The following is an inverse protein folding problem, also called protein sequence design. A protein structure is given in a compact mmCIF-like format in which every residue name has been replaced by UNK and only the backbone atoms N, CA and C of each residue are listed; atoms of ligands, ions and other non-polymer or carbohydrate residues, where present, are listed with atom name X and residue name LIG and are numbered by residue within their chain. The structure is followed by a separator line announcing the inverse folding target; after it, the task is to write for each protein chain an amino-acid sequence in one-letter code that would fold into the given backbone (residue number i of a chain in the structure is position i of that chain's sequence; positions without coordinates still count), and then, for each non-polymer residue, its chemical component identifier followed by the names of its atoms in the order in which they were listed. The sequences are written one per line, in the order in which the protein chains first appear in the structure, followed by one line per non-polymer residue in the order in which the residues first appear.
data_IF_962785546370
#
_entry.id   IF_962785546370
#
_cell.length_a   1.000
_cell.length_b   1.000
_cell.length_c   1.000
_cell.angle_alpha   90.00
_cell.angle_beta   90.00
_cell.angle_gamma   90.00
#
_symmetry.space_group_name_H-M   'P 1'
#
loop_
_entity.id
_entity.type
_entity.pdbx_description
1 polymer ?
#
# COMPACT_ATOMS: atom_id res chain seq x y z
N UNK A 1 22.60 -4.88 -11.53
CA UNK A 1 21.38 -4.39 -10.68
C UNK A 1 20.20 -5.67 -10.30
N UNK A 2 20.63 -5.65 -8.82
CA UNK A 2 19.55 -6.92 -8.60
C UNK A 2 18.15 -6.54 -9.06
N UNK A 3 17.48 -7.80 -9.70
CA UNK A 3 16.04 -8.27 -10.25
C UNK A 3 15.32 -7.53 -8.84
N UNK A 4 14.37 -7.03 -8.46
CA UNK A 4 13.34 -6.83 -7.66
C UNK A 4 12.36 -7.89 -7.50
N UNK A 5 12.47 -8.89 -6.22
CA UNK A 5 11.38 -9.99 -5.80
C UNK A 5 10.53 -9.33 -5.70
N UNK A 6 9.26 -9.76 -5.96
CA UNK A 6 7.78 -9.46 -5.43
C UNK A 6 7.76 -10.58 -4.10
N UNK A 7 6.90 -9.90 -3.05
CA UNK A 7 6.56 -10.49 -2.29
C UNK A 7 5.18 -11.16 -2.46
N UNK A 8 4.95 -12.66 -2.59
CA UNK A 8 3.97 -13.25 -2.91
C UNK A 8 2.90 -13.75 -2.20
N UNK A 9 3.37 -14.06 -0.93
CA UNK A 9 2.75 -14.57 0.09
C UNK A 9 1.95 -13.52 1.25
N UNK A 10 0.85 -13.90 0.91
CA UNK A 10 -0.09 -12.66 1.45
C UNK A 10 -1.08 -13.26 2.43
N UNK A 11 -1.59 -12.16 3.84
CA UNK A 11 -2.10 -12.81 4.88
C UNK A 11 -3.80 -13.17 4.32
N UNK A 12 -4.30 -14.44 4.08
CA UNK A 12 -5.26 -14.96 3.98
C UNK A 12 -5.34 -15.47 2.52
N UNK A 13 -4.65 -15.67 1.84
CA UNK A 13 -4.29 -16.58 0.83
C UNK A 13 -4.47 -18.27 1.26
N UNK A 14 -4.69 -19.29 0.78
CA UNK A 14 -4.50 -20.54 1.21
C UNK A 14 -3.85 -21.40 0.61
N UNK A 15 -3.56 -22.48 1.08
CA UNK A 15 -1.87 -23.27 1.05
C UNK A 15 -1.19 -22.36 0.52
N UNK A 16 -0.96 -23.21 -0.83
CA UNK A 16 0.07 -22.74 -1.84
C UNK A 16 0.14 -21.32 -2.89
N UNK A 17 -1.20 -20.69 -2.69
CA UNK A 17 -1.76 -19.53 -3.51
C UNK A 17 -0.70 -18.17 -3.42
N UNK A 18 -0.11 -17.90 -4.33
CA UNK A 18 0.39 -16.85 -4.53
C UNK A 18 0.16 -15.36 -4.80
N UNK A 19 -0.06 -14.64 -4.87
CA UNK A 19 -0.36 -13.31 -5.33
C UNK A 19 0.75 -12.12 -5.59
N UNK A 20 1.06 -11.89 -6.91
CA UNK A 20 1.84 -10.44 -6.70
C UNK A 20 1.25 -8.82 -6.23
N UNK A 21 -0.04 -8.87 -6.00
CA UNK A 21 -0.48 -7.64 -5.27
C UNK A 21 -1.58 -8.25 -4.95
N UNK A 22 -1.52 -7.58 -3.44
CA UNK A 22 -2.74 -7.92 -2.42
C UNK A 22 -3.76 -6.77 -2.73
N UNK A 23 -5.08 -6.86 -2.58
CA UNK A 23 -6.31 -5.84 -2.93
C UNK A 23 -6.36 -4.83 -2.08
N UNK A 24 -6.33 -3.52 -2.07
CA UNK A 24 -6.51 -2.47 -1.06
C UNK A 24 -8.14 -2.75 -0.69
N UNK A 25 -8.27 -3.11 0.51
CA UNK A 25 -9.72 -3.56 0.97
C UNK A 25 -9.28 -3.50 2.64
N UNK A 26 -10.03 -2.76 3.28
CA UNK A 26 -10.24 -2.98 4.61
C UNK A 26 -11.59 -3.26 5.40
N UNK A 27 -11.61 -4.03 6.58
CA UNK A 27 -12.72 -4.01 7.15
C UNK A 27 -12.77 -3.80 8.87
N UNK A 28 -13.50 -2.63 9.06
CA UNK A 28 -13.46 -2.73 10.59
C UNK A 28 -13.94 -3.59 11.10
N UNK A 29 -13.83 -3.46 13.02
CA UNK A 29 -14.80 -4.37 13.92
C UNK A 29 -15.42 -3.20 14.48
N UNK A 30 -17.04 -3.44 13.84
CA UNK A 30 -18.13 -2.80 14.20
C UNK A 30 -17.95 -2.50 15.39
N UNK A 31 -17.49 -2.68 16.81
CA UNK A 31 -17.38 -2.88 18.09
C UNK A 31 -16.06 -1.42 18.28
N UNK A 32 -15.02 -2.06 17.89
CA UNK A 32 -13.85 -1.39 17.95
C UNK A 32 -13.46 -0.18 17.63
N UNK A 33 -14.01 -0.52 16.24
CA UNK A 33 -13.62 0.85 15.33
C UNK A 33 -12.02 0.27 14.08
N UNK A 34 -11.46 -0.69 15.35
CA UNK A 34 -9.88 -1.25 14.63
C UNK A 34 -10.22 -2.05 13.42
N UNK A 35 -9.06 -2.15 12.29
CA UNK A 35 -8.93 -2.67 11.27
C UNK A 35 -9.28 -3.90 11.87
N UNK A 36 -9.92 -4.79 11.07
CA UNK A 36 -10.48 -7.12 12.01
C UNK A 36 -9.99 -7.52 11.03
N UNK A 37 -9.48 -6.58 9.44
CA UNK A 37 -8.70 -7.88 8.30
C UNK A 37 -9.34 -7.06 7.04
N UNK A 38 -7.80 -7.15 6.23
CA UNK A 38 -7.44 -6.73 5.46
C UNK A 38 -6.69 -6.99 3.81
N UNK A 39 -6.47 -6.78 2.22
CA UNK A 39 -6.53 -7.69 1.75
C UNK A 39 -7.59 -8.78 1.43
N UNK A 40 -7.01 -10.28 0.88
CA UNK A 40 -7.40 -11.19 0.36
C UNK A 40 -8.10 -11.47 1.95
N UNK A 41 -7.79 -11.09 3.28
CA UNK A 41 -8.99 -11.52 4.44
C UNK A 41 -9.91 -11.18 4.86
N UNK A 42 -10.27 -9.63 3.74
CA UNK A 42 -11.94 -9.54 3.62
C UNK A 42 -12.72 -10.80 2.93
N UNK A 43 -14.01 -10.80 3.66
CA UNK A 43 -15.15 -11.71 2.80
C UNK A 43 -15.66 -10.49 2.37
N UNK A 44 -16.40 -10.54 0.94
CA UNK A 44 -16.99 -9.83 -0.08
C UNK A 44 -18.48 -9.76 0.30
N UNK A 45 -18.93 -10.54 1.09
CA UNK A 45 -20.10 -9.99 2.00
C UNK A 45 -20.44 -9.50 2.89
N UNK A 46 -19.55 -8.22 3.19
CA UNK A 46 -19.47 -7.45 4.63
C UNK A 46 -19.02 -6.42 3.95
N UNK A 47 -19.25 -5.15 4.92
CA UNK A 47 -18.62 -3.80 4.90
C UNK A 47 -17.51 -2.97 4.61
N UNK A 48 -16.82 -3.94 3.23
CA UNK A 48 -15.18 -3.69 2.84
C UNK A 48 -15.18 -2.07 2.26
N UNK A 49 -14.46 -1.55 3.16
CA UNK A 49 -13.75 -0.18 2.07
C UNK A 49 -12.86 -0.84 1.13
N UNK A 50 -13.18 -0.49 -0.27
CA UNK A 50 -12.45 -0.63 -1.48
C UNK A 50 -12.59 0.89 -2.10
N UNK A 51 -12.08 0.42 -3.62
CA UNK A 51 -12.06 1.71 -3.99
C UNK A 51 -11.39 3.35 -4.01
N UNK A 52 -11.34 3.51 -2.32
CA UNK A 52 -10.87 4.48 -2.04
C UNK A 52 -9.63 5.28 -1.60
N UNK A 53 -8.82 4.77 -3.52
CA UNK A 53 -7.79 5.32 -3.17
C UNK A 53 -7.71 6.42 -4.50
N UNK A 54 -8.96 6.48 -4.72
CA UNK A 54 -9.87 7.02 -6.31
C UNK A 54 -9.74 8.26 -5.77
N UNK A 55 -11.08 8.87 -4.39
CA UNK A 55 -11.07 9.65 -3.76
C UNK A 55 -10.03 10.34 -3.09
N UNK A 56 -9.09 10.10 -3.10
CA UNK A 56 -7.74 10.49 -2.40
C UNK A 56 -7.18 11.94 -3.08
N UNK A 57 -7.64 12.35 -4.37
CA UNK A 57 -7.17 12.77 -5.43
C UNK A 57 -8.38 13.98 -5.16
N UNK A 58 -7.91 15.46 -4.69
CA UNK A 58 -9.10 16.61 -4.68
C UNK A 58 -9.94 16.90 -5.83
N UNK A 59 -8.98 16.53 -6.98
CA UNK A 59 -10.12 16.85 -8.29
C UNK A 59 -10.98 15.58 -8.92
N UNK A 60 -11.00 14.56 -8.03
CA UNK A 60 -11.62 13.34 -8.70
C UNK A 60 -12.71 13.08 -8.20
N UNK A 61 -13.91 13.54 -8.67
CA UNK A 61 -15.37 13.48 -8.48
C UNK A 61 -16.00 12.29 -9.16
N UNK A 62 -16.19 11.06 -7.46
CA UNK A 62 -16.74 9.77 -7.86
C UNK A 62 -18.48 9.64 -8.18
N UNK A 63 -18.82 9.43 -9.13
CA UNK A 63 -20.00 9.33 -9.34
C UNK A 63 -20.97 8.20 -8.28
N UNK A 64 -19.90 7.37 -7.50
CA UNK A 64 -21.19 6.37 -6.83
C UNK A 64 -21.76 7.49 -5.62
N UNK A 65 -23.33 6.64 -5.12
CA UNK A 65 -23.75 7.22 -4.32
C UNK A 65 -23.45 7.29 -2.95
N UNK A 66 -22.97 5.95 -2.77
CA UNK A 66 -21.88 5.60 -1.26
C UNK A 66 -20.22 5.97 -1.56
N UNK A 67 -20.06 6.64 -2.55
CA UNK A 67 -18.55 7.25 -2.36
C UNK A 67 -18.13 7.91 -1.49
N UNK A 68 -16.51 7.59 -0.77
CA UNK A 68 -16.05 8.23 0.60
C UNK A 68 -15.89 9.45 0.52
N UNK A 69 -15.86 10.31 1.46
CA UNK A 69 -14.92 11.61 1.21
C UNK A 69 -13.46 11.44 1.26
N UNK A 70 -13.13 12.51 0.90
CA UNK A 70 -11.78 12.21 1.17
C UNK A 70 -10.93 11.66 2.20
N UNK A 71 -11.71 12.52 3.64
CA UNK A 71 -10.99 12.17 4.78
C UNK A 71 -11.17 10.64 5.20
N UNK A 72 -12.54 10.13 5.34
CA UNK A 72 -11.98 8.77 5.32
C UNK A 72 -11.55 8.17 3.98
N UNK A 73 -11.20 8.38 2.95
CA UNK A 73 -10.26 8.11 1.76
C UNK A 73 -8.98 7.79 2.59
N UNK A 74 -8.46 8.91 3.06
CA UNK A 74 -7.35 9.09 3.78
C UNK A 74 -7.16 8.53 5.04
N UNK A 75 -8.22 8.62 5.59
CA UNK A 75 -8.13 7.41 6.60
C UNK A 75 -7.81 6.14 6.55
N UNK A 76 -8.79 5.28 5.43
CA UNK A 76 -8.64 4.03 5.23
C UNK A 76 -7.17 4.01 4.67
N UNK A 77 -7.04 4.61 3.50
CA UNK A 77 -5.80 4.47 3.01
C UNK A 77 -4.54 4.42 3.73
N UNK A 78 -4.17 5.37 5.03
CA UNK A 78 -3.33 5.26 6.18
C UNK A 78 -3.10 3.65 6.82
N UNK A 79 -4.69 3.63 7.32
CA UNK A 79 -4.39 2.26 7.93
C UNK A 79 -4.23 1.00 7.01
N UNK A 80 -4.73 1.06 5.85
CA UNK A 80 -4.33 -0.06 4.70
C UNK A 80 -2.56 -0.30 5.10
N UNK A 81 -2.01 1.01 4.25
CA UNK A 81 -0.76 1.04 4.44
C UNK A 81 0.28 0.65 5.10
N UNK A 82 -0.61 0.74 6.69
CA UNK A 82 0.33 0.70 7.86
C UNK A 82 -0.28 -1.05 7.94
N UNK A 83 -1.30 -2.00 7.84
CA UNK A 83 -1.62 -3.28 7.45
C UNK A 83 -0.52 -3.72 6.71
N UNK A 84 0.06 -3.41 5.26
CA UNK A 84 0.97 -3.67 4.51
C UNK A 84 2.49 -3.82 4.85
N UNK A 85 2.88 -2.20 5.58
CA UNK A 85 4.24 -1.89 5.99
C UNK A 85 3.96 -2.86 7.57
N UNK A 86 2.99 -3.40 8.01
CA UNK A 86 3.46 -4.34 9.42
C UNK A 86 3.63 -5.51 8.74
N UNK A 87 3.05 -6.06 7.90
CA UNK A 87 3.20 -7.06 6.81
C UNK A 87 4.78 -7.65 6.63
N UNK A 88 5.04 -6.67 6.02
CA UNK A 88 6.22 -6.03 5.18
C UNK A 88 7.35 -6.83 6.48
N UNK A 89 7.14 -5.39 7.15
CA UNK A 89 8.23 -5.84 8.47
C UNK A 89 8.28 -7.01 9.41
N UNK A 90 7.45 -7.25 9.48
CA UNK A 90 7.07 -9.12 9.79
C UNK A 90 7.82 -9.88 8.64
N UNK A 91 7.47 -9.99 7.50
CA UNK A 91 8.09 -10.81 6.53
C UNK A 91 9.48 -10.42 6.79
N UNK A 92 10.20 -9.93 6.37
CA UNK A 92 11.62 -9.15 6.77
C UNK A 92 12.20 -9.56 7.42
N UNK A 93 11.83 -9.43 9.01
CA UNK A 93 12.66 -9.89 10.44
C UNK A 93 12.46 -11.78 10.64
N UNK A 94 11.74 -12.22 9.76
CA UNK A 94 12.35 -13.60 9.89
C UNK A 94 13.08 -13.78 8.78
N UNK A 95 13.59 -13.26 7.97
CA UNK A 95 14.84 -13.28 6.64
C UNK A 95 16.03 -12.89 7.20
N UNK A 96 15.83 -11.71 8.06
CA UNK A 96 16.90 -10.52 8.08
C UNK A 96 16.93 -10.04 9.51
N UNK A 97 18.05 -10.66 9.94
CA UNK A 97 18.02 -10.33 11.60
C UNK A 97 18.24 -8.74 12.14
N UNK A 98 17.33 -8.40 12.83
CA UNK A 98 17.29 -6.83 13.52
C UNK A 98 16.91 -5.95 12.07
N UNK A 99 15.95 -6.33 11.71
CA UNK A 99 15.51 -5.66 10.57
C UNK A 99 14.99 -4.70 10.59
N UNK A 100 13.83 -4.88 12.37
CA UNK A 100 13.28 -3.62 12.75
C UNK A 100 14.22 -1.97 13.12
N UNK A 101 15.54 -2.71 13.21
CA UNK A 101 16.69 -1.26 13.61
C UNK A 101 17.42 -1.11 12.21
N UNK A 102 17.06 -1.82 10.99
CA UNK A 102 17.97 -1.46 9.54
C UNK A 102 17.31 -0.01 9.36
N UNK A 103 18.02 1.21 8.81
CA UNK A 103 17.73 2.10 8.12
C UNK A 103 17.14 1.90 6.47
N UNK A 104 15.68 1.55 6.34
CA UNK A 104 14.45 1.07 5.34
C UNK A 104 13.82 2.30 4.79
N UNK A 105 13.97 2.40 3.47
CA UNK A 105 13.08 3.34 2.97
C UNK A 105 12.06 2.62 1.74
N UNK A 106 10.44 2.65 2.41
CA UNK A 106 9.83 2.38 1.52
C UNK A 106 9.45 3.33 0.80
N UNK A 107 9.49 3.25 -0.99
CA UNK A 107 9.35 3.51 -2.21
C UNK A 107 7.52 3.53 -2.69
N UNK A 108 7.00 4.40 -2.66
CA UNK A 108 5.91 4.19 -2.83
C UNK A 108 5.65 5.22 -4.48
N UNK A 109 4.87 4.52 -5.24
CA UNK A 109 4.70 4.67 -6.52
C UNK A 109 3.17 5.73 -6.53
N UNK A 110 2.97 6.65 -7.23
CA UNK A 110 1.88 7.12 -7.60
C UNK A 110 0.96 7.18 -9.17
N UNK A 111 0.24 7.66 -9.30
CA UNK A 111 -0.78 7.48 -10.58
C UNK A 111 0.24 9.21 -11.25
N UNK A 112 0.34 8.85 -12.57
CA UNK A 112 0.59 10.08 -13.48
C UNK A 112 -0.33 11.09 -13.37
N UNK A 113 -1.13 10.70 -13.44
CA UNK A 113 -2.44 12.09 -12.92
C UNK A 113 -2.39 12.71 -11.92
N UNK A 114 -1.46 12.25 -10.77
CA UNK A 114 -1.38 12.98 -9.97
C UNK A 114 -0.25 14.46 -9.75
N UNK A 115 -0.85 15.28 -10.07
CA UNK A 115 -0.05 16.70 -10.53
C UNK A 115 0.30 17.99 -9.43
N UNK A 116 -0.60 17.73 -8.23
CA UNK A 116 -0.57 18.60 -7.27
C UNK A 116 0.36 18.20 -6.00
N UNK A 117 1.60 18.74 -6.09
CA UNK A 117 2.69 18.40 -5.16
C UNK A 117 2.10 18.26 -3.34
N UNK A 118 1.38 18.71 -2.95
CA UNK A 118 1.09 18.77 -1.74
C UNK A 118 -0.03 17.90 -1.63
N UNK A 119 -1.28 16.93 -2.30
CA UNK A 119 -1.43 15.64 -2.55
C UNK A 119 -0.13 14.80 -1.92
N UNK A 120 0.64 14.79 -2.69
CA UNK A 120 1.51 13.55 -2.70
C UNK A 120 2.24 14.24 -1.08
N UNK A 121 2.77 14.99 -0.67
CA UNK A 121 3.73 15.96 0.62
C UNK A 121 2.56 15.10 1.55
N UNK A 122 1.22 15.61 1.31
CA UNK A 122 0.16 14.64 2.26
C UNK A 122 -0.24 13.83 2.65
N UNK A 123 -0.10 12.97 1.51
CA UNK A 123 0.15 11.15 1.36
C UNK A 123 1.38 10.40 1.73
N UNK A 124 2.36 11.58 1.61
CA UNK A 124 4.19 10.98 2.38
C UNK A 124 3.33 10.90 3.42
N UNK A 125 2.98 12.28 4.22
CA UNK A 125 2.86 12.24 5.82
C UNK A 125 2.35 11.48 6.66
N UNK A 126 1.00 11.02 5.73
CA UNK A 126 -0.17 10.18 6.07
C UNK A 126 0.57 8.53 5.99
N UNK A 127 1.65 8.19 5.98
CA UNK A 127 2.11 6.87 5.69
C UNK A 127 2.93 6.94 7.61
N UNK A 128 1.98 6.18 8.04
CA UNK A 128 1.87 5.60 9.22
C UNK A 128 3.37 4.26 9.27
N UNK A 129 4.70 4.85 10.25
CA UNK A 129 5.62 3.79 10.34
C UNK A 129 5.36 3.16 11.79
N UNK A 130 6.38 2.19 12.04
CA UNK A 130 6.30 2.07 13.33
C UNK A 130 7.91 1.86 14.03
N UNK A 131 9.09 1.89 13.25
CA UNK A 131 10.28 1.98 13.13
C UNK A 131 10.66 3.28 13.17
N UNK A 132 11.62 3.92 14.25
CA UNK A 132 12.03 5.21 13.63
C UNK A 132 13.24 5.33 12.67
N UNK A 133 13.57 4.01 12.18
CA UNK A 133 14.79 3.91 11.37
C UNK A 133 14.27 3.68 10.04
N UNK A 134 12.77 3.64 9.73
CA UNK A 134 12.07 3.68 8.37
C UNK A 134 12.04 4.90 8.02
N UNK A 135 11.59 4.97 6.99
CA UNK A 135 11.09 6.32 6.29
C UNK A 135 10.26 5.97 4.81
N UNK A 136 9.21 6.27 4.52
CA UNK A 136 8.34 7.08 3.75
C UNK A 136 8.72 7.87 2.47
N UNK A 137 8.78 7.67 1.22
CA UNK A 137 9.14 8.64 0.25
C UNK A 137 8.32 7.96 -0.90
N UNK A 138 7.43 8.58 -1.39
CA UNK A 138 7.29 9.41 -3.25
C UNK A 138 7.98 9.14 -3.91
N UNK A 139 7.86 8.07 -4.70
CA UNK A 139 9.23 8.36 -5.60
C UNK A 139 8.98 8.47 -6.97
N UNK A 140 9.40 7.82 -7.68
CA UNK A 140 8.81 7.70 -9.54
C UNK A 140 7.49 7.17 -9.53
N UNK A 141 6.66 8.23 -10.92
CA UNK A 141 5.20 7.73 -10.97
C UNK A 141 5.29 6.32 -11.36
N UNK A 142 3.86 5.31 -11.22
CA UNK A 142 4.15 4.34 -12.20
C UNK A 142 4.15 3.66 -12.69
N UNK A 143 4.12 4.48 -14.14
CA UNK A 143 4.69 4.10 -15.30
C UNK A 143 5.79 4.60 -15.47
N UNK A 144 6.57 5.69 -14.92
CA UNK A 144 8.47 5.68 -14.57
C UNK A 144 8.58 4.38 -14.05
N UNK A 145 8.34 3.77 -12.60
CA UNK A 145 8.68 2.76 -11.75
C UNK A 145 8.72 1.55 -13.04
N UNK A 146 7.29 1.28 -13.55
CA UNK A 146 7.09 0.50 -14.90
C UNK A 146 8.51 0.34 -16.04
N UNK A 147 8.42 1.18 -16.48
CA UNK A 147 10.00 2.10 -17.10
C UNK A 147 11.54 1.77 -17.16
N UNK A 148 11.55 1.53 -15.81
CA UNK A 148 12.64 1.30 -15.17
C UNK A 148 12.81 -0.14 -14.78
N UNK A 149 11.81 -0.24 -14.21
CA UNK A 149 11.96 -2.26 -14.20
C UNK A 149 11.82 -2.72 -15.92
N UNK A 150 11.31 -2.95 -16.68
CA UNK A 150 11.73 -3.22 -17.83
C UNK A 150 12.89 -2.73 -18.95
N UNK A 151 13.22 -1.54 -18.29
CA UNK A 151 14.50 -1.30 -18.48
C UNK A 151 15.97 -2.32 -18.02
N UNK A 152 15.53 -2.04 -16.63
CA UNK A 152 16.31 -2.84 -15.92
C UNK A 152 16.61 -4.65 -16.90
N UNK A 153 15.58 -5.14 -17.25
CA UNK A 153 15.36 -6.13 -17.66
C UNK A 153 15.97 -6.25 -19.42
N UNK A 154 16.47 -5.08 -19.82
CA UNK A 154 16.93 -5.81 -20.98
C UNK A 154 18.38 -5.40 -21.56
N UNK A 155 19.36 -5.24 -20.13
CA UNK A 155 20.35 -5.06 -19.80
C UNK A 155 21.63 -6.27 -19.37
N UNK A 156 20.13 -7.44 -19.75
CA UNK A 156 21.21 -9.02 -19.42
C UNK A 156 20.91 -9.87 -20.61
N UNK A 157 21.41 -9.54 -21.34
CA UNK A 157 21.66 -10.37 -22.62
C UNK A 157 22.95 -10.50 -22.89
#
# INVERSE_FOLDING_TARGET
MAIPKPLQHWPGLIGAEMANKVPSRLRYDPMSGHVQSWGFQCDAASDVKELFKLNLDPHFVDPRPEAPTRIESMKWFTDYIHCVYRYVVSHCSRSFPRFDSRQVEFVFSVPTTWKDPRMVAELRSSVRLDSSAHRAIIGLTEAESAAVYASGQRYQV
#
